data_IF_299823467195
#
_entry.id   IF_299823467195
#
_cell.length_a   1.000
_cell.length_b   1.000
_cell.length_c   1.000
_cell.angle_alpha   90.00
_cell.angle_beta   90.00
_cell.angle_gamma   90.00
#
_symmetry.space_group_name_H-M   'P 1'
#
loop_
_entity.id
_entity.type
_entity.pdbx_description
1 polymer ?
#
# COMPACT_ATOMS: atom_id res chain seq x y z
N UNK A 1 9.76 -1.73 3.21
CA UNK A 1 9.43 -0.63 2.05
C UNK A 1 8.01 -0.71 1.17
N UNK A 2 7.33 0.15 1.52
CA UNK A 2 6.44 0.55 0.33
C UNK A 2 5.89 1.69 0.25
N UNK A 3 6.52 1.81 -1.81
CA UNK A 3 7.47 2.80 -2.15
C UNK A 3 6.52 2.74 -3.32
N UNK A 4 5.23 1.85 -3.54
CA UNK A 4 4.55 2.37 -5.36
C UNK A 4 2.61 2.23 -4.98
N UNK A 5 2.35 2.84 -3.97
CA UNK A 5 1.15 2.52 -3.26
C UNK A 5 0.07 2.82 -4.51
N UNK A 6 -0.59 2.37 -4.75
CA UNK A 6 -1.99 2.58 -5.04
C UNK A 6 -2.51 4.27 -4.80
N UNK A 7 -2.79 5.17 -5.76
CA UNK A 7 -3.56 6.38 -5.72
C UNK A 7 -4.51 6.53 -4.95
N UNK A 8 -4.55 7.04 -3.89
CA UNK A 8 -5.90 7.18 -2.66
C UNK A 8 -7.14 7.34 -3.10
N UNK A 9 -8.01 6.15 -3.41
CA UNK A 9 -9.58 6.37 -4.15
C UNK A 9 -10.23 7.70 -3.42
N UNK A 10 -11.40 7.84 -3.71
CA UNK A 10 -11.79 9.17 -3.21
C UNK A 10 -12.48 9.35 -2.05
N UNK A 11 -13.01 7.79 -1.77
CA UNK A 11 -13.50 7.61 -0.59
C UNK A 11 -12.63 7.87 0.52
N UNK A 12 -11.70 7.37 0.41
CA UNK A 12 -10.48 7.74 1.81
C UNK A 12 -9.95 9.38 1.89
N UNK A 13 -10.26 9.76 0.57
CA UNK A 13 -9.83 11.09 0.59
C UNK A 13 -10.88 12.06 1.30
N UNK A 14 -12.29 11.53 0.73
CA UNK A 14 -13.38 12.39 1.42
C UNK A 14 -13.20 12.30 2.87
N UNK A 15 -12.77 10.75 3.66
CA UNK A 15 -12.55 10.38 4.86
C UNK A 15 -11.55 11.54 5.80
N UNK A 16 -10.37 11.10 5.02
CA UNK A 16 -9.44 12.15 5.48
C UNK A 16 -9.44 13.92 6.01
N UNK A 17 -10.77 14.64 4.42
CA UNK A 17 -10.83 15.90 4.40
C UNK A 17 -12.19 16.01 5.47
N UNK A 18 -12.85 15.13 5.93
CA UNK A 18 -13.90 15.14 6.87
C UNK A 18 -13.24 15.14 8.50
N UNK A 19 -12.29 14.23 8.19
CA UNK A 19 -11.80 14.04 9.50
C UNK A 19 -10.37 14.53 10.10
N UNK A 20 -9.98 15.61 9.16
CA UNK A 20 -8.83 16.09 9.44
C UNK A 20 -7.84 14.91 10.04
N UNK A 21 -8.10 13.71 9.97
CA UNK A 21 -6.75 12.99 10.22
C UNK A 21 -5.67 13.03 9.67
N UNK A 22 -4.78 12.75 10.30
CA UNK A 22 -3.39 13.06 9.71
C UNK A 22 -2.64 11.45 9.29
N UNK A 23 -2.37 11.58 8.05
CA UNK A 23 -1.66 10.63 7.10
C UNK A 23 -1.15 8.86 7.68
N UNK A 24 -0.16 9.43 8.66
CA UNK A 24 0.17 8.67 9.25
C UNK A 24 -1.11 7.35 10.04
N UNK A 25 -1.58 7.98 10.51
CA UNK A 25 -2.91 7.60 11.63
C UNK A 25 -3.88 6.56 10.21
N UNK A 26 -4.06 7.59 9.06
CA UNK A 26 -4.37 7.46 8.08
C UNK A 26 -4.55 5.71 7.48
N UNK A 27 -3.03 5.52 7.72
CA UNK A 27 -2.46 4.06 6.88
C UNK A 27 -2.52 3.76 8.29
N UNK A 28 -2.80 3.64 9.36
CA UNK A 28 -2.60 2.61 10.06
C UNK A 28 -4.16 1.98 10.46
N UNK A 29 -5.40 3.04 9.87
CA UNK A 29 -6.77 2.60 10.45
C UNK A 29 -7.22 2.11 9.12
N UNK A 30 -6.55 2.51 8.00
CA UNK A 30 -7.35 2.01 6.96
C UNK A 30 -6.53 1.42 5.83
N UNK A 31 -7.24 1.06 4.78
CA UNK A 31 -6.11 0.19 3.75
C UNK A 31 -6.50 1.17 2.70
N UNK A 32 -6.53 2.40 2.58
CA UNK A 32 -6.10 3.29 1.73
C UNK A 32 -5.73 3.21 0.47
N UNK A 33 -6.67 1.97 -0.29
CA UNK A 33 -6.21 1.50 -1.70
C UNK A 33 -6.57 0.19 -2.10
N UNK A 34 -5.93 -0.94 -0.89
CA UNK A 34 -5.77 -2.16 -1.17
C UNK A 34 -5.81 -2.86 0.02
N UNK A 35 -6.71 -3.91 0.12
CA UNK A 35 -6.61 -4.64 1.37
C UNK A 35 -6.24 -6.02 1.58
N UNK A 36 -5.30 -6.51 0.28
CA UNK A 36 -4.87 -7.57 0.05
C UNK A 36 -3.24 -7.54 -0.10
N UNK A 37 -2.74 -8.24 0.12
CA UNK A 37 -1.04 -7.89 0.36
C UNK A 37 -0.25 -9.66 0.25
N UNK A 38 0.68 -9.79 -0.96
CA UNK A 38 1.28 -10.99 -1.02
C UNK A 38 2.83 -10.56 -1.00
N UNK A 39 3.39 -11.21 0.06
CA UNK A 39 4.58 -11.69 -0.63
C UNK A 39 5.52 -12.71 -0.67
N UNK A 40 5.63 -12.28 -2.13
CA UNK A 40 6.86 -13.54 -3.30
C UNK A 40 7.74 -13.13 -3.47
N UNK A 41 8.34 -14.31 -3.72
CA UNK A 41 9.50 -14.38 -4.61
C UNK A 41 9.32 -13.05 -6.12
N UNK A 42 10.37 -12.43 -6.61
CA UNK A 42 9.73 -11.29 -7.55
C UNK A 42 9.60 -11.84 -8.81
N UNK A 43 10.19 -13.16 -8.77
CA UNK A 43 9.88 -14.42 -10.54
C UNK A 43 8.34 -14.27 -10.63
N UNK A 44 7.56 -14.92 -9.62
CA UNK A 44 5.75 -14.95 -9.68
C UNK A 44 5.10 -13.74 -9.44
N UNK A 45 5.81 -12.69 -9.46
CA UNK A 45 5.14 -11.30 -8.69
C UNK A 45 3.86 -11.16 -10.16
N UNK A 46 4.59 -11.13 -11.46
CA UNK A 46 3.87 -10.90 -12.67
C UNK A 46 2.50 -11.96 -13.03
N UNK A 47 2.93 -13.21 -12.59
CA UNK A 47 2.16 -14.08 -12.89
C UNK A 47 0.45 -13.84 -12.11
N UNK A 48 0.61 -13.56 -10.70
CA UNK A 48 -0.12 -13.30 -10.03
C UNK A 48 -0.84 -12.11 -10.31
N UNK A 49 -0.15 -10.78 -10.88
CA UNK A 49 -0.65 -9.47 -11.21
C UNK A 49 -1.84 -10.11 -12.42
N UNK A 50 -1.36 -10.31 -13.58
CA UNK A 50 -1.82 -11.39 -14.11
C UNK A 50 -3.64 -12.49 -14.33
N UNK A 51 -3.17 -12.71 -13.10
CA UNK A 51 -4.25 -13.68 -12.45
C UNK A 51 -5.23 -12.37 -12.09
N UNK A 52 -4.55 -11.47 -11.04
CA UNK A 52 -5.63 -10.98 -10.40
C UNK A 52 -6.03 -9.83 -11.77
N UNK A 53 -6.10 -9.45 -12.69
CA UNK A 53 -6.27 -8.56 -14.09
C UNK A 53 -8.01 -9.45 -14.38
N UNK A 54 -7.56 -10.90 -14.48
CA UNK A 54 -8.43 -11.95 -15.15
C UNK A 54 -9.80 -11.99 -14.49
N UNK A 55 -9.53 -11.23 -13.38
CA UNK A 55 -11.01 -11.60 -12.32
C UNK A 55 -11.19 -9.48 -12.06
N UNK A 56 -10.62 -8.76 -13.44
CA UNK A 56 -11.00 -7.18 -13.21
C UNK A 56 -10.31 -6.90 -11.63
N UNK A 57 -9.56 -7.28 -10.90
CA UNK A 57 -8.99 -6.54 -9.93
C UNK A 57 -7.26 -5.94 -10.28
N UNK A 58 -7.25 -4.97 -9.96
CA UNK A 58 -6.28 -4.12 -10.41
C UNK A 58 -5.20 -5.02 -9.17
N UNK A 59 -3.54 -5.34 -9.74
CA UNK A 59 -2.19 -5.36 -8.74
C UNK A 59 -1.41 -4.94 -9.12
N UNK A 60 -0.52 -4.78 -8.36
CA UNK A 60 0.73 -4.17 -8.63
C UNK A 60 2.02 -4.24 -7.49
N UNK A 61 3.12 -4.20 -7.83
CA UNK A 61 4.11 -4.46 -6.86
C UNK A 61 3.93 -3.23 -5.90
N UNK A 62 3.72 -2.82 -4.87
CA UNK A 62 3.23 -1.67 -4.04
C UNK A 62 4.74 -1.84 -3.25
N UNK A 63 5.71 -2.61 -3.08
CA UNK A 63 6.86 -2.53 -2.63
C UNK A 63 7.93 -3.48 -2.23
N UNK A 64 8.58 -3.86 -1.50
CA UNK A 64 9.44 -4.97 -1.06
C UNK A 64 9.92 -4.81 0.36
N UNK A 65 10.58 -6.64 1.06
CA UNK A 65 11.22 -6.41 2.04
C UNK A 65 12.53 -6.74 1.82
N UNK A 66 13.22 -6.07 3.46
CA UNK A 66 14.81 -5.82 2.95
C UNK A 66 15.08 -5.94 4.52
N UNK A 67 16.17 -6.53 4.56
CA UNK A 67 17.05 -6.99 6.18
C UNK A 67 16.89 -5.90 6.99
N UNK A 68 16.28 -6.20 7.79
CA UNK A 68 16.79 -4.79 9.13
C UNK A 68 17.19 -5.20 10.58
N UNK A 69 17.95 -4.87 11.17
CA UNK A 69 18.03 -5.23 12.33
C UNK A 69 16.78 -5.10 13.54
N UNK A 70 16.40 -4.30 13.30
CA UNK A 70 14.39 -3.82 14.11
C UNK A 70 13.77 -3.87 13.49
N UNK A 71 12.59 -4.29 13.60
CA UNK A 71 11.07 -4.67 13.04
C UNK A 71 10.75 -2.46 12.52
N UNK A 72 10.82 -2.29 11.35
CA UNK A 72 10.05 -1.43 10.78
C UNK A 72 9.53 -1.48 9.77
N UNK A 73 8.70 -0.49 9.57
CA UNK A 73 7.26 -0.21 8.45
C UNK A 73 7.96 0.94 7.59
N UNK A 74 8.42 1.17 6.51
CA UNK A 74 8.52 2.35 5.96
C UNK A 74 7.41 2.83 4.70
N UNK A 75 6.46 3.86 4.66
CA UNK A 75 5.70 3.71 3.73
C UNK A 75 5.46 5.44 3.18
N UNK A 76 6.15 5.14 1.41
CA UNK A 76 6.06 6.31 0.71
C UNK A 76 5.28 6.53 0.35
N UNK A 77 4.10 7.51 -0.16
CA UNK A 77 3.45 8.20 -1.05
C UNK A 77 3.12 9.86 -0.98
N UNK A 78 2.54 10.06 -1.87
CA UNK A 78 2.32 11.43 -2.51
C UNK A 78 2.18 12.34 -0.88
N UNK A 79 1.58 12.26 0.16
CA UNK A 79 1.68 12.85 1.48
C UNK A 79 2.85 12.71 2.22
N UNK A 80 4.01 12.32 1.89
CA UNK A 80 5.13 12.57 2.32
C UNK A 80 5.79 10.48 2.83
N UNK A 81 6.40 10.67 3.69
CA UNK A 81 6.92 9.28 4.62
C UNK A 81 7.11 9.02 5.55
N UNK A 82 6.42 7.88 6.00
CA UNK A 82 5.37 7.48 7.44
C UNK A 82 6.29 5.99 7.92
N UNK A 83 6.63 6.02 9.23
CA UNK A 83 7.31 5.21 9.96
C UNK A 83 6.76 4.67 10.70
N UNK A 84 6.54 3.45 10.79
CA UNK A 84 6.48 2.57 11.84
C UNK A 84 7.12 1.47 12.89
#
# INVERSE_FOLDING_TARGET
VKDNMFSIPPLFKLIQEQSETDWKEMYQVFNCGHRMELYVAPEIANDIIEISKRFNVEAQIIGRVEASETKKLTIKSEFGEFVY
#
